data_IF_437632926716
#
_entry.id   IF_437632926716
#
_cell.length_a   1.000
_cell.length_b   1.000
_cell.length_c   1.000
_cell.angle_alpha   90.00
_cell.angle_beta   90.00
_cell.angle_gamma   90.00
#
_symmetry.space_group_name_H-M   'P 1'
#
loop_
_entity.id
_entity.type
_entity.pdbx_description
1 polymer ?
#
# COMPACT_ATOMS: atom_id res chain seq x y z
N UNK A 1 2.06 4.02 24.36
CA UNK A 1 1.23 3.23 23.78
C UNK A 1 1.10 3.54 22.23
N UNK A 2 1.26 4.79 21.65
CA UNK A 2 1.02 4.80 19.62
C UNK A 2 2.70 5.05 19.38
N UNK A 3 3.71 5.50 20.39
CA UNK A 3 5.07 5.12 20.03
C UNK A 3 5.83 3.67 19.85
N UNK A 4 5.49 2.61 20.85
CA UNK A 4 5.49 1.70 20.94
C UNK A 4 5.19 0.38 19.62
N UNK A 5 4.20 1.04 19.19
CA UNK A 5 3.62 0.02 17.68
C UNK A 5 4.50 0.51 16.84
N UNK A 6 5.00 1.45 16.45
CA UNK A 6 5.79 2.00 15.65
C UNK A 6 7.36 1.64 15.61
N UNK A 7 7.95 0.97 17.28
CA UNK A 7 9.07 0.46 17.09
C UNK A 7 9.31 -1.00 16.72
N UNK A 8 8.05 -1.73 16.59
CA UNK A 8 7.92 -3.21 16.51
C UNK A 8 8.04 -3.56 14.91
N UNK A 9 8.72 -4.07 14.19
CA UNK A 9 8.79 -3.83 12.58
C UNK A 9 7.68 -5.51 12.11
N UNK A 10 7.97 -6.20 13.08
CA UNK A 10 6.59 -6.94 13.15
C UNK A 10 5.12 -7.18 13.65
N UNK A 11 4.71 -6.19 14.30
CA UNK A 11 3.78 -5.57 15.34
C UNK A 11 3.08 -5.06 13.73
N UNK A 12 4.27 -3.75 12.67
CA UNK A 12 3.77 -3.15 11.75
C UNK A 12 3.47 -3.95 10.59
N UNK A 13 3.95 -4.95 9.97
CA UNK A 13 3.87 -6.03 9.08
C UNK A 13 2.71 -6.53 9.49
N UNK A 14 1.84 -7.02 10.79
CA UNK A 14 1.04 -7.46 11.15
C UNK A 14 -0.29 -6.95 11.03
N UNK A 15 -0.58 -5.74 11.18
CA UNK A 15 -1.45 -4.62 11.24
C UNK A 15 -1.82 -4.24 9.75
N UNK A 16 -0.89 -3.93 8.85
CA UNK A 16 -1.05 -3.73 7.60
C UNK A 16 -2.07 -5.14 7.03
N UNK A 17 -1.38 -6.79 7.54
CA UNK A 17 -2.31 -7.51 6.72
C UNK A 17 -3.46 -7.79 7.45
N UNK A 18 -3.41 -7.50 8.45
CA UNK A 18 -5.03 -7.25 9.54
C UNK A 18 -5.70 -6.52 8.87
N UNK A 19 -5.36 -5.36 9.06
CA UNK A 19 -6.03 -4.29 7.46
C UNK A 19 -6.61 -4.55 6.71
N UNK A 20 -6.28 -4.90 5.73
CA UNK A 20 -6.83 -5.30 4.46
C UNK A 20 -7.69 -6.52 4.32
N UNK A 21 -7.20 -7.75 5.34
CA UNK A 21 -8.35 -8.71 5.90
C UNK A 21 -9.20 -8.56 6.41
N UNK A 22 -9.31 -7.07 7.75
CA UNK A 22 -10.71 -7.04 8.25
C UNK A 22 -11.55 -6.27 6.89
N UNK A 23 -10.73 -4.93 6.11
CA UNK A 23 -11.48 -4.09 4.61
C UNK A 23 -12.09 -5.32 4.13
N UNK A 24 -11.46 -6.58 3.44
CA UNK A 24 -12.13 -7.40 2.38
C UNK A 24 -13.25 -8.16 3.56
N UNK A 25 -13.22 -8.71 4.40
CA UNK A 25 -14.49 -9.21 5.03
C UNK A 25 -15.70 -8.15 5.49
N UNK A 26 -15.06 -7.12 5.56
CA UNK A 26 -16.31 -5.95 6.25
C UNK A 26 -17.30 -5.65 4.57
N UNK A 27 -16.01 -5.60 3.68
CA UNK A 27 -17.00 -5.28 2.45
C UNK A 27 -17.40 -6.45 1.69
N UNK A 28 -17.46 -7.77 2.36
CA UNK A 28 -18.47 -9.17 2.19
C UNK A 28 -19.63 -9.12 2.86
N UNK A 29 -19.73 -8.60 4.47
CA UNK A 29 -20.49 -8.64 5.15
C UNK A 29 -21.61 -7.34 5.23
N UNK A 30 -21.14 -6.04 4.62
CA UNK A 30 -21.78 -4.92 4.76
C UNK A 30 -23.61 -5.01 3.50
N UNK A 31 -24.24 -4.53 4.04
CA UNK A 31 -25.18 -5.06 3.25
C UNK A 31 -25.03 -3.64 2.02
N UNK A 32 -25.47 -3.69 0.97
CA UNK A 32 -25.30 -2.57 0.11
C UNK A 32 -24.63 -3.00 -1.24
N UNK A 33 -24.78 -2.34 -2.31
CA UNK A 33 -23.76 -2.41 -3.73
C UNK A 33 -22.82 -1.41 -3.73
N UNK A 34 -21.59 -1.34 -4.24
CA UNK A 34 -20.64 -0.25 -4.64
C UNK A 34 -21.23 0.68 -4.87
N UNK A 35 -22.24 1.33 -6.32
CA UNK A 35 -22.40 2.30 -6.40
C UNK A 35 -23.43 3.43 -5.26
N UNK A 36 -23.85 2.68 -3.90
CA UNK A 36 -24.43 3.59 -2.67
C UNK A 36 -23.00 4.08 -1.95
N UNK A 37 -22.22 3.21 -1.53
CA UNK A 37 -21.21 3.52 -1.10
C UNK A 37 -20.64 4.88 -1.77
N UNK A 38 -20.30 4.88 -3.03
CA UNK A 38 -19.36 5.79 -3.67
C UNK A 38 -20.54 7.21 -3.47
N UNK A 39 -21.71 6.89 -4.16
CA UNK A 39 -22.73 8.02 -4.22
C UNK A 39 -22.63 8.82 -1.94
N UNK A 40 -22.40 7.56 -1.33
CA UNK A 40 -22.40 8.14 -0.05
C UNK A 40 -21.11 9.30 -0.05
N UNK A 41 -19.99 8.56 -0.61
CA UNK A 41 -18.43 8.97 -0.48
C UNK A 41 -18.42 10.53 -0.86
N UNK A 42 -19.22 10.46 -2.31
CA UNK A 42 -19.32 11.63 -2.97
C UNK A 42 -20.01 12.76 -1.99
N UNK A 43 -21.22 12.48 -1.51
CA UNK A 43 -22.66 13.33 -1.08
C UNK A 43 -21.15 14.09 0.39
N UNK A 44 -20.26 13.24 0.65
CA UNK A 44 -19.19 14.44 1.91
C UNK A 44 -18.92 15.49 1.04
N UNK A 45 -19.08 15.86 0.10
CA UNK A 45 -17.99 16.80 -0.87
C UNK A 45 -16.30 17.05 -0.24
N UNK A 46 -15.96 15.91 -0.32
CA UNK A 46 -14.16 15.99 0.02
C UNK A 46 -13.49 16.95 -1.08
N UNK A 47 -12.58 17.40 -0.36
CA UNK A 47 -12.00 18.36 -1.41
C UNK A 47 -10.51 17.73 -2.28
N UNK A 48 -10.40 17.91 -3.43
CA UNK A 48 -9.68 16.93 -4.08
C UNK A 48 -8.59 16.69 -3.65
N UNK A 49 -7.75 17.67 -3.09
CA UNK A 49 -6.30 17.15 -2.16
C UNK A 49 -6.30 15.93 -1.34
N UNK A 50 -7.54 16.09 -0.55
CA UNK A 50 -7.97 14.88 0.60
C UNK A 50 -8.04 13.61 0.05
N UNK A 51 -8.74 14.09 -1.93
CA UNK A 51 -9.60 11.94 -1.79
C UNK A 51 -7.64 11.95 -2.53
N UNK A 52 -7.18 12.72 -3.19
CA UNK A 52 -6.00 12.56 -4.02
C UNK A 52 -4.86 12.01 -2.36
N UNK A 53 -4.88 12.37 -1.95
CA UNK A 53 -3.83 11.65 -0.86
C UNK A 53 -4.53 10.48 -0.13
N UNK A 54 -5.96 9.81 -0.18
CA UNK A 54 -6.78 8.97 0.00
C UNK A 54 -6.13 7.79 -0.93
N UNK A 55 -6.19 8.31 -2.32
CA UNK A 55 -5.75 7.61 -3.46
C UNK A 55 -4.22 7.10 -3.21
N UNK A 56 -3.84 7.89 -3.12
CA UNK A 56 -2.12 7.98 -2.69
C UNK A 56 -1.68 6.69 -1.58
N UNK A 57 -2.73 6.89 -0.39
CA UNK A 57 -2.21 5.95 0.78
C UNK A 57 -2.74 4.52 0.60
N UNK A 58 -3.93 4.13 -0.17
CA UNK A 58 -4.11 3.44 -0.76
C UNK A 58 -3.10 2.50 -1.56
N UNK A 59 -2.57 2.95 -2.89
CA UNK A 59 -1.56 2.70 -3.54
C UNK A 59 -0.30 2.24 -3.58
N UNK A 60 0.00 3.23 -2.27
CA UNK A 60 1.41 2.91 -1.94
C UNK A 60 1.18 1.93 -1.52
N UNK A 61 0.71 1.47 -0.44
CA UNK A 61 1.74 -0.19 0.02
C UNK A 61 1.47 -1.01 -0.74
N UNK A 62 0.72 -0.81 -1.88
CA UNK A 62 0.31 -2.03 -2.69
C UNK A 62 1.28 -1.76 -4.32
N UNK A 63 1.84 -0.82 -4.68
CA UNK A 63 3.23 -0.59 -5.47
C UNK A 63 4.38 -0.89 -4.40
N UNK A 64 4.62 -1.07 -3.68
CA UNK A 64 5.75 -1.29 -2.58
C UNK A 64 5.81 -2.90 -2.20
N UNK A 65 4.99 -3.27 -2.33
CA UNK A 65 4.49 -4.72 -2.15
C UNK A 65 4.82 -5.37 -3.48
N UNK A 66 4.12 -4.79 -4.25
CA UNK A 66 4.26 -5.28 -6.14
C UNK A 66 6.06 -5.84 -6.58
N UNK A 67 6.43 -3.75 -6.09
CA UNK A 67 8.16 -3.80 -7.22
C UNK A 67 8.91 -4.48 -6.02
N UNK A 68 8.24 -4.71 -4.69
CA UNK A 68 9.58 -5.91 -3.79
C UNK A 68 9.19 -7.00 -3.58
N UNK A 69 8.06 -7.57 -4.01
CA UNK A 69 7.87 -8.67 -4.79
C UNK A 69 8.67 -9.19 -6.15
N UNK A 70 8.73 -8.46 -7.02
CA UNK A 70 9.08 -8.62 -8.09
C UNK A 70 10.95 -8.77 -7.96
N UNK A 71 11.87 -8.25 -6.45
CA UNK A 71 12.69 -8.20 -6.20
C UNK A 71 13.06 -9.39 -5.03
N UNK A 72 12.03 -10.24 -4.47
CA UNK A 72 11.92 -11.17 -3.68
C UNK A 72 11.91 -12.35 -5.24
N UNK A 73 11.43 -12.19 -5.94
CA UNK A 73 11.27 -13.57 -7.22
C UNK A 73 12.55 -13.27 -7.81
N UNK A 74 13.51 -12.24 -7.49
CA UNK A 74 14.70 -12.11 -8.61
C UNK A 74 16.00 -12.81 -7.45
N UNK A 75 15.65 -12.82 -6.04
CA UNK A 75 16.11 -13.67 -5.02
C UNK A 75 15.98 -14.98 -5.15
N UNK A 76 14.92 -15.31 -5.36
CA UNK A 76 14.62 -17.06 -5.53
C UNK A 76 14.94 -17.16 -6.90
N UNK A 77 15.67 -16.74 -8.20
CA UNK A 77 16.58 -16.77 -9.43
C UNK A 77 17.95 -16.75 -8.68
N UNK A 78 18.03 -16.38 -7.68
CA UNK A 78 19.66 -16.28 -7.09
C UNK A 78 20.53 -15.30 -7.57
N UNK A 79 19.74 -13.87 -7.81
CA UNK A 79 20.45 -12.66 -8.69
C UNK A 79 20.10 -11.50 -7.81
N UNK A 80 21.25 -10.86 -7.58
CA UNK A 80 21.03 -9.88 -6.84
C UNK A 80 21.70 -9.74 -5.09
N UNK A 81 22.11 -10.89 -4.68
CA UNK A 81 22.22 -10.92 -3.72
C UNK A 81 23.69 -10.59 -2.35
N UNK A 82 24.43 -9.91 -3.42
CA UNK A 82 25.45 -9.32 -3.15
C UNK A 82 24.83 -7.91 -2.06
N UNK A 83 25.37 -7.69 -1.13
CA UNK A 83 25.24 -6.34 -0.11
C UNK A 83 25.08 -5.39 -1.00
N UNK A 84 25.68 -4.81 -1.93
CA UNK A 84 25.79 -3.64 -2.65
C UNK A 84 24.61 -3.85 -3.38
N UNK A 85 24.41 -4.70 -4.35
CA UNK A 85 22.86 -4.99 -4.76
C UNK A 85 21.67 -4.76 -3.91
N UNK A 86 21.94 -5.42 -2.86
CA UNK A 86 20.47 -5.63 -1.85
C UNK A 86 20.17 -4.21 -1.36
N UNK A 87 20.94 -3.15 -1.43
CA UNK A 87 21.21 -1.58 -1.04
C UNK A 87 20.68 -0.93 -2.68
N UNK A 88 21.38 -1.03 -3.53
CA UNK A 88 20.78 -0.81 -4.90
C UNK A 88 19.28 -0.96 -5.01
N UNK A 89 19.23 -2.22 -5.16
CA UNK A 89 17.56 -2.48 -5.43
C UNK A 89 16.63 -2.48 -4.51
N UNK A 90 16.84 -1.67 -3.03
CA UNK A 90 16.09 -1.35 -2.09
C UNK A 90 15.92 0.50 -2.09
N UNK A 91 16.72 1.09 -3.02
CA UNK A 91 16.71 2.12 -3.23
C UNK A 91 15.42 2.45 -4.54
N UNK A 92 16.13 1.81 -5.44
CA UNK A 92 14.93 1.57 -6.71
C UNK A 92 13.42 1.24 -6.46
N UNK A 93 13.53 0.57 -5.73
CA UNK A 93 12.24 -0.08 -5.56
C UNK A 93 11.50 0.93 -4.83
N UNK A 94 11.75 1.75 -3.45
CA UNK A 94 11.40 2.97 -2.86
C UNK A 94 11.14 4.04 -3.79
N UNK A 95 12.03 4.70 -4.84
CA UNK A 95 11.95 5.51 -6.00
C UNK A 95 10.25 4.92 -6.73
N UNK A 96 10.53 3.39 -7.28
CA UNK A 96 9.59 3.25 -8.26
C UNK A 96 8.45 2.89 -7.69
N UNK A 97 8.05 2.64 -6.33
CA UNK A 97 7.13 2.67 -5.40
C UNK A 97 6.50 4.39 -5.69
N UNK A 98 7.06 5.14 -5.08
CA UNK A 98 6.95 6.54 -5.10
C UNK A 98 6.34 7.13 -6.27
N UNK A 99 6.84 7.19 -7.66
CA UNK A 99 6.59 7.84 -8.73
C UNK A 99 5.26 6.85 -9.47
N UNK A 100 5.10 5.20 -9.48
CA UNK A 100 3.93 4.49 -9.52
C UNK A 100 2.98 5.27 -8.85
N UNK A 101 3.01 5.10 -7.62
CA UNK A 101 1.83 5.52 -6.31
C UNK A 101 1.36 7.24 -6.84
N UNK A 102 2.11 8.36 -6.85
CA UNK A 102 1.95 8.98 -7.56
C UNK A 102 1.33 9.29 -8.78
N UNK A 103 1.40 8.90 -9.61
CA UNK A 103 0.70 8.43 -11.18
C UNK A 103 -0.69 8.49 -11.12
N UNK A 104 -0.80 6.62 -10.55
CA UNK A 104 -1.51 6.50 -10.06
C UNK A 104 -2.85 7.10 -9.32
N UNK A 105 -2.43 7.51 -8.51
CA UNK A 105 -3.17 8.17 -7.45
C UNK A 105 -4.01 9.67 -8.29
N UNK A 106 -2.95 10.35 -9.18
CA UNK A 106 -3.55 11.51 -10.35
C UNK A 106 -4.63 11.08 -11.54
N UNK A 107 -4.25 9.41 -11.93
CA UNK A 107 -5.45 9.20 -12.65
C UNK A 107 -6.92 8.94 -12.65
#
# INVERSE_FOLDING_TARGET
>A
MLADIASDPTLVLSSVSEGVSLFGVSALLLPGNFESYLEFVKSLCLGPALIYTAKFALVFPLMYHTWNGIRHLMWDLGKGLKTAHLYQSGVAILVLTVLSSAGLAAM
#
